data_IF_119053469316
#
_entry.id   IF_119053469316
#
_cell.length_a   1.000
_cell.length_b   1.000
_cell.length_c   1.000
_cell.angle_alpha   90.00
_cell.angle_beta   90.00
_cell.angle_gamma   90.00
#
_symmetry.space_group_name_H-M   'P 1'
#
loop_
_entity.id
_entity.type
_entity.pdbx_description
1 polymer ?
#
# COMPACT_ATOMS: atom_id res chain seq x y z
N UNK A 1 10.33 13.12 -2.31
CA UNK A 1 9.39 12.55 -1.39
C UNK A 1 9.21 10.56 -1.55
N UNK A 2 9.66 10.08 -2.90
CA UNK A 2 9.57 8.62 -3.09
C UNK A 2 10.50 7.76 -2.45
N UNK A 3 11.77 8.05 -1.89
CA UNK A 3 12.24 7.08 -0.94
C UNK A 3 11.45 6.89 0.51
N UNK A 4 10.99 8.27 0.89
CA UNK A 4 10.54 8.12 2.19
C UNK A 4 9.25 7.13 2.24
N UNK A 5 8.37 7.41 1.38
CA UNK A 5 7.34 6.45 1.55
C UNK A 5 7.95 5.38 1.15
N UNK A 6 8.81 5.12 -0.39
CA UNK A 6 8.98 3.48 -0.15
C UNK A 6 9.97 2.78 0.85
N UNK A 7 10.43 3.29 1.75
CA UNK A 7 10.85 2.91 2.72
C UNK A 7 10.03 3.11 4.19
N UNK A 8 8.74 3.65 4.33
CA UNK A 8 7.55 3.74 5.36
C UNK A 8 6.86 2.34 5.13
N UNK A 9 6.52 2.52 3.43
CA UNK A 9 5.72 0.74 3.01
C UNK A 9 6.64 -0.19 3.09
N UNK A 10 7.89 -0.62 3.01
CA UNK A 10 8.46 -1.86 3.52
C UNK A 10 8.36 -1.80 5.11
N UNK A 11 8.54 -0.72 5.98
CA UNK A 11 8.18 -1.27 7.27
C UNK A 11 7.23 -1.93 7.82
N UNK A 12 6.05 -0.79 6.84
CA UNK A 12 4.56 -1.46 7.12
C UNK A 12 4.69 -2.84 6.68
N UNK A 13 5.29 -3.12 5.40
CA UNK A 13 5.00 -4.71 5.37
C UNK A 13 5.51 -5.58 5.92
N UNK A 14 6.49 -5.19 6.54
CA UNK A 14 7.28 -6.03 7.34
C UNK A 14 6.88 -6.55 8.39
N UNK A 15 5.72 -5.28 9.18
CA UNK A 15 5.27 -5.47 10.00
C UNK A 15 3.89 -6.14 10.33
N UNK A 16 3.23 -6.52 8.91
CA UNK A 16 2.48 -7.18 8.41
C UNK A 16 2.41 -8.54 8.31
N UNK A 17 3.85 -8.54 7.80
CA UNK A 17 4.55 -10.17 7.57
C UNK A 17 4.68 -10.76 9.08
N UNK A 18 5.59 -9.78 9.74
CA UNK A 18 5.40 -10.87 10.78
C UNK A 18 4.10 -11.18 12.08
N UNK A 19 3.59 -10.30 11.73
CA UNK A 19 2.09 -10.54 12.10
C UNK A 19 1.25 -11.39 11.63
N UNK A 20 1.39 -11.85 10.18
CA UNK A 20 0.44 -12.99 9.76
C UNK A 20 1.50 -14.24 9.55
N UNK A 21 2.69 -14.32 10.13
CA UNK A 21 2.92 -15.65 10.64
C UNK A 21 3.13 -15.79 12.41
N UNK A 22 3.25 -14.99 13.04
CA UNK A 22 2.83 -15.47 14.83
C UNK A 22 1.76 -15.12 14.73
N UNK A 23 0.77 -14.85 14.19
CA UNK A 23 -0.78 -15.68 14.47
C UNK A 23 -1.06 -16.85 13.69
N UNK A 24 -1.23 -17.95 14.69
CA UNK A 24 -1.33 -19.44 14.71
C UNK A 24 -2.36 -19.56 14.89
N UNK A 25 -3.98 -19.18 14.46
CA UNK A 25 -5.57 -19.30 14.06
C UNK A 25 -5.55 -20.82 14.41
N UNK A 26 -6.32 -21.07 15.49
CA UNK A 26 -7.04 -22.30 15.79
C UNK A 26 -7.36 -23.36 14.38
N UNK A 27 -7.09 -24.41 14.62
CA UNK A 27 -7.10 -25.25 12.85
C UNK A 27 -8.72 -25.11 13.26
N UNK A 28 -9.91 -25.15 14.13
CA UNK A 28 -10.80 -25.31 14.31
C UNK A 28 -11.67 -24.37 14.20
N UNK A 29 -10.92 -23.20 14.26
CA UNK A 29 -11.44 -21.94 13.79
C UNK A 29 -11.90 -20.83 12.40
N UNK A 30 -12.56 -21.49 11.88
CA UNK A 30 -12.61 -21.35 10.50
C UNK A 30 -13.05 -19.73 9.96
N UNK A 31 -13.24 -19.52 10.69
CA UNK A 31 -13.37 -17.72 10.92
C UNK A 31 -12.04 -16.78 10.78
N UNK A 32 -11.06 -17.52 11.85
CA UNK A 32 -9.87 -17.16 12.01
C UNK A 32 -8.54 -17.38 10.85
N UNK A 33 -9.18 -18.75 10.40
CA UNK A 33 -8.39 -18.92 9.24
C UNK A 33 -8.89 -18.43 7.68
N UNK A 34 -9.96 -18.08 7.25
CA UNK A 34 -10.43 -17.08 6.64
C UNK A 34 -9.88 -15.50 6.57
N UNK A 35 -9.68 -15.10 8.02
CA UNK A 35 -9.12 -13.60 8.20
C UNK A 35 -8.04 -13.53 8.25
N UNK A 36 -7.14 -14.61 8.31
CA UNK A 36 -5.72 -15.06 8.18
C UNK A 36 -5.32 -14.81 6.29
N UNK A 37 -5.84 -15.88 5.81
CA UNK A 37 -6.00 -16.02 4.01
C UNK A 37 -6.24 -14.51 3.22
N UNK A 38 -7.00 -13.82 4.08
CA UNK A 38 -7.59 -12.82 3.32
C UNK A 38 -6.10 -11.49 3.59
N UNK A 39 -5.76 -11.49 5.18
CA UNK A 39 -4.91 -10.87 5.68
C UNK A 39 -3.42 -10.87 4.06
N UNK A 40 -3.60 -12.44 4.43
CA UNK A 40 -2.10 -12.46 3.43
C UNK A 40 -1.83 -11.91 2.25
N UNK A 41 -3.79 -12.13 1.44
CA UNK A 41 -3.90 -12.13 0.34
C UNK A 41 -3.44 -10.12 -0.03
N UNK A 42 -3.91 -9.51 1.14
CA UNK A 42 -4.13 -7.72 0.94
C UNK A 42 -2.28 -7.47 1.08
N UNK A 43 -1.75 -8.33 2.39
CA UNK A 43 -0.13 -8.38 2.40
C UNK A 43 0.41 -8.49 1.02
N UNK A 44 0.03 -9.22 0.17
CA UNK A 44 0.97 -9.88 -1.08
C UNK A 44 0.44 -9.20 -1.90
N UNK A 45 -0.57 -8.01 -2.11
CA UNK A 45 -1.35 -7.24 -3.22
C UNK A 45 -0.43 -5.86 -2.58
N UNK A 46 -0.43 -5.65 -1.36
CA UNK A 46 0.49 -4.16 -0.94
C UNK A 46 1.91 -4.64 -1.23
N UNK A 47 2.63 -6.01 -1.16
CA UNK A 47 4.27 -6.20 -1.73
C UNK A 47 4.13 -5.92 -3.54
N UNK A 48 3.50 -6.13 -4.09
CA UNK A 48 3.54 -5.71 -5.73
C UNK A 48 3.46 -4.53 -6.21
N UNK A 49 2.78 -3.71 -4.92
CA UNK A 49 2.29 -2.42 -5.29
C UNK A 49 3.55 -1.54 -4.84
N UNK A 50 4.29 -2.01 -3.38
CA UNK A 50 5.77 -1.36 -3.29
C UNK A 50 6.79 -1.70 -3.98
N UNK A 51 6.25 -2.81 -4.85
CA UNK A 51 7.77 -2.72 -6.17
C UNK A 51 8.21 -1.47 -6.63
N UNK A 52 6.72 -1.30 -7.10
CA UNK A 52 6.18 -0.25 -7.99
C UNK A 52 6.60 1.64 -7.13
N UNK A 53 6.76 1.12 -5.98
CA UNK A 53 6.48 2.97 -5.26
C UNK A 53 7.88 3.87 -5.66
N UNK A 54 8.89 3.13 -6.01
CA UNK A 54 9.74 3.71 -6.63
C UNK A 54 9.84 4.31 -8.05
N UNK A 55 9.16 3.27 -8.99
CA UNK A 55 9.38 3.59 -10.14
C UNK A 55 8.26 4.24 -11.20
N UNK A 56 7.48 3.17 -10.46
CA UNK A 56 6.00 4.26 -11.04
C UNK A 56 4.98 4.66 -9.57
N UNK A 57 4.68 5.31 -9.07
CA UNK A 57 4.29 6.22 -8.05
C UNK A 57 2.73 5.96 -7.69
N UNK A 58 2.28 6.14 -9.35
CA UNK A 58 0.69 6.24 -9.31
C UNK A 58 0.21 4.70 -9.40
N UNK A 59 1.20 3.85 -9.63
CA UNK A 59 0.48 2.36 -9.75
C UNK A 59 0.82 1.81 -8.25
N UNK A 60 1.50 2.21 -7.36
CA UNK A 60 1.29 2.00 -5.72
C UNK A 60 0.60 2.73 -5.46
N UNK A 61 -0.43 3.48 -5.95
CA UNK A 61 -1.56 4.48 -5.28
C UNK A 61 -2.43 3.48 -5.79
N UNK A 62 -2.89 2.69 -6.98
CA UNK A 62 -3.81 1.94 -7.19
C UNK A 62 -3.69 1.01 -6.96
N UNK A 63 -2.66 0.50 -6.37
CA UNK A 63 -2.69 -1.02 -5.57
C UNK A 63 -3.20 -0.48 -4.15
N UNK A 64 -2.71 0.35 -3.16
CA UNK A 64 -3.18 0.93 -1.92
C UNK A 64 -4.54 1.46 -1.87
N UNK A 65 -4.91 1.88 -3.19
CA UNK A 65 -6.66 2.62 -2.93
C UNK A 65 -7.46 1.38 -2.96
N UNK A 66 -7.01 0.00 -4.11
CA UNK A 66 -7.43 -1.26 -3.75
C UNK A 66 -7.57 -1.76 -2.49
N UNK A 67 -6.54 -2.11 -1.75
CA UNK A 67 -6.45 -2.58 -0.59
C UNK A 67 -6.86 -2.05 0.63
N UNK A 68 -7.31 0.02 0.25
CA UNK A 68 -7.71 0.39 1.24
C UNK A 68 -9.47 0.00 1.25
N UNK A 69 -10.11 0.04 -0.27
CA UNK A 69 -11.40 -0.42 -0.32
C UNK A 69 -11.42 -1.83 -0.25
N UNK A 70 -11.11 -2.89 -0.06
CA UNK A 70 -11.10 -4.40 0.69
C UNK A 70 -11.49 -3.69 2.22
N UNK A 71 -10.31 -3.61 2.39
CA UNK A 71 -9.75 -3.02 4.08
C UNK A 71 -11.49 -2.46 4.68
N UNK A 72 -11.90 -1.58 3.75
CA UNK A 72 -13.30 -0.74 4.30
C UNK A 72 -14.35 -1.90 4.04
N UNK A 73 -14.66 -2.53 3.01
CA UNK A 73 -15.71 -3.22 3.02
C UNK A 73 -15.54 -4.61 4.01
N UNK A 74 -14.18 -5.30 4.69
CA UNK A 74 -14.29 -5.85 5.80
C UNK A 74 -14.79 -5.14 7.12
N UNK A 75 -14.40 -3.67 7.21
CA UNK A 75 -14.59 -3.14 8.73
C UNK A 75 -16.54 -2.85 8.06
N UNK A 76 -16.85 -3.04 7.38
CA UNK A 76 -18.55 -2.34 8.12
C UNK A 76 -18.94 -4.29 7.76
N UNK A 77 -18.42 -5.12 7.12
CA UNK A 77 -18.65 -6.24 7.44
C UNK A 77 -18.53 -6.85 9.34
N UNK A 78 -18.18 -6.39 10.18
CA UNK A 78 -17.92 -6.26 11.14
C UNK A 78 -16.29 -6.50 11.80
N UNK A 79 -15.56 -7.06 10.81
CA UNK A 79 -14.14 -6.87 11.03
C UNK A 79 -13.47 -5.72 11.65
N UNK A 80 -13.26 -5.24 12.50
CA UNK A 80 -12.76 -4.04 13.16
C UNK A 80 -11.14 -4.56 13.27
N UNK A 81 -10.62 -5.63 12.85
CA UNK A 81 -9.54 -5.85 12.82
C UNK A 81 -8.35 -5.23 11.56
N UNK A 82 -9.22 -4.85 10.71
CA UNK A 82 -9.08 -4.16 9.42
C UNK A 82 -9.15 -2.66 9.32
N UNK A 83 -9.60 -1.94 10.41
CA UNK A 83 -9.77 -0.20 10.73
C UNK A 83 -8.24 0.26 10.14
N UNK A 84 -7.39 -0.63 11.03
CA UNK A 84 -6.52 0.11 11.54
C UNK A 84 -5.11 -0.19 10.04
N UNK A 85 -5.54 -1.56 8.98
CA UNK A 85 -5.11 -1.52 8.12
C UNK A 85 -5.90 -0.16 6.90
N UNK A 86 -7.18 0.01 6.99
CA UNK A 86 -7.80 0.65 5.68
C UNK A 86 -7.19 2.26 6.30
N UNK A 87 -6.55 2.63 7.46
CA UNK A 87 -6.29 3.95 7.91
C UNK A 87 -4.73 3.90 7.44
N UNK A 88 -4.15 2.85 7.76
CA UNK A 88 -2.46 2.84 7.11
C UNK A 88 -2.17 3.29 5.90
N UNK A 89 -3.38 2.32 5.00
CA UNK A 89 -3.16 2.23 3.81
C UNK A 89 -4.03 3.60 2.52
N UNK A 90 -4.57 4.13 3.46
CA UNK A 90 -5.42 5.25 2.96
C UNK A 90 -3.90 6.51 2.99
N UNK A 91 -2.98 6.28 4.27
CA UNK A 91 -2.02 7.41 4.15
C UNK A 91 -0.72 6.92 3.44
N UNK A 92 -0.54 6.17 3.11
CA UNK A 92 0.25 5.48 2.04
C UNK A 92 -0.15 5.70 0.33
N UNK A 93 -1.51 5.48 0.19
CA UNK A 93 -1.99 6.25 -0.78
C UNK A 93 -1.85 7.61 -0.78
N UNK A 94 -2.11 8.61 -0.53
CA UNK A 94 -2.33 10.11 -0.16
C UNK A 94 -0.71 10.36 -0.33
N UNK A 95 0.62 9.33 -0.18
CA UNK A 95 1.70 10.10 -0.29
C UNK A 95 1.98 9.60 -1.09
N UNK A 96 2.16 8.17 -1.92
CA UNK A 96 1.80 7.66 -3.26
C UNK A 96 1.57 8.73 -4.19
N UNK A 97 0.30 9.43 -4.09
CA UNK A 97 -0.45 10.69 -5.03
C UNK A 97 0.41 11.92 -5.29
N UNK A 98 1.04 12.37 -3.73
CA UNK A 98 1.63 13.30 -3.26
C UNK A 98 3.19 12.86 -4.59
N UNK A 99 3.77 12.07 -4.23
CA UNK A 99 4.99 11.25 -4.93
C UNK A 99 4.82 11.45 -6.46
N UNK A 100 3.85 11.03 -6.92
CA UNK A 100 3.28 10.93 -8.35
C UNK A 100 3.51 12.30 -8.88
N UNK A 101 2.52 13.52 -8.29
CA UNK A 101 2.89 15.17 -8.62
C UNK A 101 4.25 15.61 -8.74
N UNK A 102 4.65 15.19 -7.95
CA UNK A 102 5.81 15.88 -7.72
C UNK A 102 6.88 15.37 -8.80
N UNK A 103 6.84 13.56 -9.10
CA UNK A 103 7.46 13.10 -10.61
C UNK A 103 6.35 14.36 -11.72
N UNK A 104 5.81 14.43 -11.72
CA UNK A 104 5.21 15.03 -13.03
C UNK A 104 5.90 16.69 -13.39
N UNK A 105 5.76 16.95 -11.58
CA UNK A 105 6.51 18.37 -12.18
C UNK A 105 7.88 18.74 -12.21
N UNK A 106 8.44 17.49 -11.56
CA UNK A 106 9.73 17.03 -12.51
C UNK A 106 10.55 17.23 -13.96
N UNK A 107 9.51 16.07 -14.47
CA UNK A 107 9.41 15.88 -15.57
C UNK A 107 9.17 16.91 -16.85
N UNK A 108 8.16 17.82 -16.48
CA UNK A 108 7.56 18.88 -16.80
C UNK A 108 9.27 20.15 -16.84
N UNK A 109 9.18 20.21 -15.87
CA UNK A 109 10.37 21.43 -15.72
C UNK A 109 11.94 20.63 -16.69
N UNK A 110 12.04 19.70 -16.22
CA UNK A 110 13.38 18.97 -17.15
C UNK A 110 12.95 19.41 -18.73
N UNK A 111 11.71 18.96 -19.24
CA UNK A 111 11.15 18.91 -20.48
C UNK A 111 11.12 20.45 -21.39
N UNK A 112 11.10 21.37 -20.35
CA UNK A 112 11.40 22.59 -20.33
C UNK A 112 12.65 23.37 -20.41
N UNK A 113 13.49 22.70 -20.00
CA UNK A 113 15.14 23.51 -19.57
C UNK A 113 15.86 22.71 -21.34
N UNK A 114 15.02 21.37 -21.99
CA UNK A 114 15.73 20.83 -22.71
C UNK A 114 15.19 21.35 -24.24
N UNK A 115 13.86 22.61 -24.39
CA UNK A 115 13.59 22.83 -24.84
C UNK A 115 14.39 24.61 -25.30
N UNK A 116 14.83 25.05 -24.17
CA UNK A 116 15.55 26.06 -23.96
C UNK A 116 17.01 26.37 -24.47
N UNK A 117 17.57 24.77 -24.41
CA UNK A 117 18.83 24.95 -24.51
C UNK A 117 19.29 24.30 -25.89
N UNK A 118 18.30 24.22 -27.46
CA UNK A 118 17.84 23.72 -28.08
C UNK A 118 17.76 25.18 -29.32
#
# INVERSE_FOLDING_TARGET
>A
MKMANGLLITVWLLFMGYKAVTITPDPYDFEAQSLRALTMILLFVQLIGWAFSFSKPFVTFCFMLASTVVSILYVLGGESQYLLMAFITIIFAILSLAAHSEVKKNKLNAKKQTKQSA
#
